data_IF_840898474247
#
_entry.id   IF_840898474247
#
_cell.length_a   1.000
_cell.length_b   1.000
_cell.length_c   1.000
_cell.angle_alpha   90.00
_cell.angle_beta   90.00
_cell.angle_gamma   90.00
#
_symmetry.space_group_name_H-M   'P 1'
#
loop_
_entity.id
_entity.type
_entity.pdbx_description
1 polymer ?
#
# COMPACT_ATOMS: atom_id res chain seq x y z
N UNK A 1 -32.56 10.52 -12.23
CA UNK A 1 -32.38 8.72 -11.56
C UNK A 1 -31.73 9.29 -10.00
N UNK A 2 -32.19 9.18 -9.11
CA UNK A 2 -31.77 9.35 -7.75
C UNK A 2 -31.09 8.18 -6.41
N UNK A 3 -29.96 8.44 -6.50
CA UNK A 3 -28.86 7.63 -5.57
C UNK A 3 -29.45 7.74 -4.13
N UNK A 4 -29.88 6.29 -3.98
CA UNK A 4 -30.41 6.13 -3.03
C UNK A 4 -29.75 6.65 -1.50
N UNK A 5 -28.93 7.58 -1.23
CA UNK A 5 -28.12 8.02 -0.57
C UNK A 5 -27.38 6.78 0.35
N UNK A 6 -27.98 5.52 0.24
CA UNK A 6 -27.36 4.41 1.19
C UNK A 6 -25.48 4.38 0.83
N UNK A 7 -25.18 4.54 2.37
CA UNK A 7 -23.92 4.27 1.99
C UNK A 7 -23.32 2.54 2.36
N UNK A 8 -22.79 2.50 1.46
CA UNK A 8 -22.86 0.49 1.68
C UNK A 8 -21.04 0.75 2.35
N UNK A 9 -20.85 -0.20 3.02
CA UNK A 9 -19.67 -0.79 3.16
C UNK A 9 -19.08 -1.41 2.14
N UNK A 10 -17.47 -0.73 1.78
CA UNK A 10 -16.50 -0.94 0.61
C UNK A 10 -16.16 -2.32 0.51
N UNK A 11 -16.16 -2.88 2.38
CA UNK A 11 -15.68 -4.52 2.10
C UNK A 11 -14.02 -4.24 2.34
N UNK A 12 -13.32 -5.44 2.50
CA UNK A 12 -12.17 -6.30 2.83
C UNK A 12 -11.43 -6.15 1.01
N UNK A 13 -12.36 -5.81 0.56
CA UNK A 13 -11.24 -5.57 -1.08
C UNK A 13 -11.57 -3.99 -1.58
N UNK A 14 -11.84 -3.02 -1.00
CA UNK A 14 -11.85 -2.23 -0.99
C UNK A 14 -10.81 -1.24 -0.85
N UNK A 15 -10.30 -0.21 -1.35
CA UNK A 15 -9.35 0.84 -1.47
C UNK A 15 -9.41 1.52 0.33
N UNK A 16 -10.71 1.60 0.99
CA UNK A 16 -10.92 2.17 1.78
C UNK A 16 -10.11 1.18 3.36
N UNK A 17 -10.88 0.18 2.85
CA UNK A 17 -10.65 -1.16 3.81
C UNK A 17 -8.50 -1.10 3.89
N UNK A 18 -8.23 -0.96 2.63
CA UNK A 18 -6.54 -0.84 2.82
C UNK A 18 -5.81 0.19 2.99
N UNK A 19 -6.74 1.16 3.29
CA UNK A 19 -6.01 2.54 3.52
C UNK A 19 -5.74 2.49 4.89
N UNK A 20 -7.35 2.17 5.64
CA UNK A 20 -7.29 1.74 7.10
C UNK A 20 -6.63 0.53 7.98
N UNK A 21 -6.22 -0.02 6.93
CA UNK A 21 -5.55 -1.41 7.94
C UNK A 21 -3.99 -1.07 8.44
N UNK A 22 -3.40 0.70 7.48
CA UNK A 22 -2.22 0.87 7.89
C UNK A 22 -0.66 0.46 7.39
N UNK A 23 0.08 1.19 7.47
CA UNK A 23 1.46 1.17 6.69
C UNK A 23 2.62 -0.45 6.89
N UNK A 24 1.95 -1.11 7.88
CA UNK A 24 3.11 -2.05 8.45
C UNK A 24 3.17 -3.56 7.28
N UNK A 25 4.40 -3.68 7.34
CA UNK A 25 4.90 -4.84 6.46
C UNK A 25 3.93 -6.12 6.16
N UNK A 26 2.86 -6.52 7.19
CA UNK A 26 2.34 -7.13 6.95
C UNK A 26 0.94 -6.92 6.68
N UNK A 27 0.71 -5.98 6.56
CA UNK A 27 -0.54 -5.09 5.86
C UNK A 27 -0.09 -5.03 4.55
N UNK A 28 1.32 -4.65 3.75
CA UNK A 28 1.36 -4.82 2.35
C UNK A 28 1.83 -6.03 1.95
N UNK A 29 1.95 -7.06 2.57
CA UNK A 29 2.45 -8.64 2.39
C UNK A 29 0.76 -8.97 2.51
N UNK A 30 0.19 -9.04 2.89
CA UNK A 30 -1.54 -9.11 2.66
C UNK A 30 -2.09 -8.95 1.46
N UNK A 31 -1.77 -7.44 1.25
CA UNK A 31 -2.12 -6.66 -0.06
C UNK A 31 -1.66 -7.36 -1.63
N UNK A 32 -0.51 -7.74 -1.40
CA UNK A 32 0.36 -8.79 -1.96
C UNK A 32 -0.82 -9.47 -2.31
N UNK A 33 -0.76 -10.26 -1.35
CA UNK A 33 -1.36 -11.61 -1.35
C UNK A 33 -2.95 -11.55 -2.07
N UNK A 34 -3.32 -10.59 -1.83
CA UNK A 34 -4.46 -10.60 -2.70
C UNK A 34 -4.71 -9.99 -4.49
N UNK A 35 -3.50 -9.07 -4.14
CA UNK A 35 -3.33 -8.93 -5.91
C UNK A 35 -2.70 -9.97 -6.24
N UNK A 36 -1.39 -10.51 -5.54
CA UNK A 36 -0.84 -11.85 -6.27
C UNK A 36 -0.55 -13.29 -5.54
N UNK A 37 -1.52 -13.93 -5.31
CA UNK A 37 -1.36 -15.25 -4.32
C UNK A 37 -0.07 -15.88 -3.83
N UNK A 38 0.62 -15.89 -5.25
CA UNK A 38 2.30 -16.54 -5.06
C UNK A 38 3.29 -15.47 -4.09
N UNK A 39 2.73 -14.07 -3.66
CA UNK A 39 3.77 -13.28 -3.20
C UNK A 39 4.98 -12.78 -3.48
N UNK A 40 4.98 -12.97 -5.12
CA UNK A 40 6.42 -13.47 -5.98
C UNK A 40 6.99 -11.76 -5.60
N UNK A 41 8.44 -11.98 -5.64
CA UNK A 41 8.89 -10.57 -5.36
C UNK A 41 8.53 -9.95 -4.27
N UNK A 42 8.28 -10.27 -3.19
CA UNK A 42 7.30 -9.41 -2.38
C UNK A 42 8.63 -8.51 -1.58
N UNK A 43 9.89 -9.18 -0.77
CA UNK A 43 10.74 -8.38 -0.44
C UNK A 43 11.36 -7.89 -1.01
N UNK A 44 11.74 -8.19 -1.89
CA UNK A 44 12.70 -7.86 -3.30
C UNK A 44 12.78 -6.27 -4.25
N UNK A 45 11.04 -6.52 -4.34
CA UNK A 45 10.61 -5.36 -5.47
C UNK A 45 9.66 -4.71 -4.52
N UNK A 46 8.23 -5.24 -4.01
CA UNK A 46 7.15 -4.82 -3.83
C UNK A 46 7.19 -4.05 -2.33
N UNK A 47 7.54 -4.71 -1.72
CA UNK A 47 8.23 -4.05 -0.48
C UNK A 47 9.07 -2.54 -0.58
N UNK A 48 9.87 -2.70 -1.09
CA UNK A 48 11.02 -1.64 -1.07
C UNK A 48 10.32 -0.63 -2.07
N UNK A 49 9.53 -0.93 -3.08
CA UNK A 49 8.54 0.38 -3.79
C UNK A 49 7.96 1.03 -2.96
N UNK A 50 6.70 0.06 -2.19
CA UNK A 50 5.58 0.28 -1.44
C UNK A 50 6.82 1.66 -0.47
N UNK A 51 7.88 1.21 0.22
CA UNK A 51 8.42 2.50 1.20
C UNK A 51 8.87 3.35 0.65
N UNK A 52 9.33 3.07 -0.42
CA UNK A 52 9.43 4.46 -1.48
C UNK A 52 8.99 5.47 -1.70
N UNK A 53 7.86 5.18 -2.24
CA UNK A 53 6.26 5.57 -2.60
C UNK A 53 5.98 6.49 -1.43
N UNK A 54 5.64 5.43 -0.37
CA UNK A 54 5.08 6.13 1.28
C UNK A 54 5.94 7.23 1.19
N UNK A 55 7.51 7.36 1.42
CA UNK A 55 8.65 8.11 1.88
C UNK A 55 8.53 9.36 0.91
N UNK A 56 8.16 9.52 -0.39
CA UNK A 56 7.82 10.46 -1.71
C UNK A 56 6.50 11.25 -1.43
N UNK A 57 5.76 10.18 -1.41
CA UNK A 57 4.14 11.36 -1.30
C UNK A 57 4.28 12.32 0.54
N UNK A 58 5.45 11.97 1.30
CA UNK A 58 5.10 12.48 3.19
C UNK A 58 4.41 12.05 3.94
N UNK A 59 3.89 10.72 3.65
CA UNK A 59 3.11 10.10 4.30
C UNK A 59 4.17 9.38 5.44
N UNK A 60 5.44 8.93 5.33
CA UNK A 60 6.33 9.24 6.28
C UNK A 60 7.51 10.01 6.24
N UNK A 61 7.72 10.61 7.38
CA UNK A 61 9.26 11.00 7.83
C UNK A 61 10.78 9.98 7.48
N UNK A 62 10.27 9.27 7.99
CA UNK A 62 11.48 7.85 8.03
C UNK A 62 12.00 7.69 6.56
N UNK A 63 13.44 8.65 6.52
CA UNK A 63 14.22 8.10 4.99
C UNK A 63 14.24 6.45 5.28
N UNK A 64 14.19 5.39 4.38
CA UNK A 64 14.96 4.14 4.25
C UNK A 64 16.74 3.98 4.29
N UNK A 65 16.80 3.65 4.96
CA UNK A 65 18.52 3.23 4.73
C UNK A 65 18.85 3.02 3.09
N UNK A 66 18.11 1.87 2.25
CA UNK A 66 18.19 1.73 1.09
C UNK A 66 17.96 2.93 0.03
N UNK A 67 17.57 3.54 0.40
CA UNK A 67 17.08 5.07 -0.46
C UNK A 67 18.48 5.63 -0.63
N UNK A 68 18.45 5.76 -2.32
CA UNK A 68 19.74 6.88 -3.12
C UNK A 68 18.84 7.32 -3.86
N UNK A 69 19.00 8.70 -3.79
CA UNK A 69 18.57 9.61 -4.53
C UNK A 69 19.20 9.52 -6.16
N UNK A 70 18.43 9.64 -6.95
CA UNK A 70 19.30 9.46 -8.56
C UNK A 70 19.46 11.07 -8.68
N UNK A 71 21.09 11.15 -8.80
CA UNK A 71 21.78 12.44 -8.62
C UNK A 71 21.92 12.08 -10.26
N UNK A 72 21.03 13.99 -11.02
CA UNK A 72 21.21 14.31 -12.32
C UNK A 72 22.28 14.43 -12.65
#
# INVERSE_FOLDING_TARGET
MGRNGRLVASGKLSINFWADQGATHNNAEEVTRRINPGRMAFEDVRWPAFKHAWYVLNDSTEQDADYFAIKE
#
